data_IF_572633753449
#
_entry.id   IF_572633753449
#
_cell.length_a   1.000
_cell.length_b   1.000
_cell.length_c   1.000
_cell.angle_alpha   90.00
_cell.angle_beta   90.00
_cell.angle_gamma   90.00
#
_symmetry.space_group_name_H-M   'P 1'
#
loop_
_entity.id
_entity.type
_entity.pdbx_description
1 polymer ?
#
# COMPACT_ATOMS: atom_id res chain seq x y z
N UNK A 1 -22.46 -19.56 -0.95
CA UNK A 1 -22.40 -18.25 -0.33
C UNK A 1 -20.95 -17.43 -1.76
N UNK A 2 -19.87 -17.66 -1.93
CA UNK A 2 -18.85 -17.23 -2.65
C UNK A 2 -19.25 -17.52 -4.27
N UNK A 3 -19.62 -18.72 -4.10
CA UNK A 3 -19.55 -19.37 -6.02
C UNK A 3 -21.11 -18.68 -6.62
N UNK A 4 -22.41 -18.13 -5.60
CA UNK A 4 -23.42 -17.32 -5.72
C UNK A 4 -23.07 -15.77 -6.02
N UNK A 5 -22.01 -15.39 -5.50
CA UNK A 5 -21.23 -13.89 -5.95
C UNK A 5 -20.70 -13.58 -7.09
N UNK A 6 -19.97 -14.70 -7.14
CA UNK A 6 -18.92 -15.26 -8.20
C UNK A 6 -19.91 -15.09 -9.96
N UNK A 7 -21.06 -16.06 -9.54
CA UNK A 7 -21.94 -15.95 -10.87
C UNK A 7 -22.66 -14.56 -10.88
N UNK A 8 -22.90 -14.18 -9.94
CA UNK A 8 -23.83 -12.69 -9.99
C UNK A 8 -23.26 -11.50 -10.61
N UNK A 9 -21.57 -11.64 -9.96
CA UNK A 9 -21.11 -10.35 -10.39
C UNK A 9 -19.97 -10.92 -11.89
N UNK A 10 -20.00 -11.77 -11.95
CA UNK A 10 -19.47 -12.14 -13.31
C UNK A 10 -20.61 -11.67 -14.45
N UNK A 11 -22.14 -12.70 -14.15
CA UNK A 11 -22.77 -12.68 -15.33
C UNK A 11 -23.17 -10.98 -15.36
N UNK A 12 -22.95 -9.91 -14.76
CA UNK A 12 -22.96 -8.57 -14.77
C UNK A 12 -21.70 -7.90 -15.39
N UNK A 13 -21.14 -8.71 -15.76
CA UNK A 13 -20.02 -7.91 -16.56
C UNK A 13 -18.41 -7.47 -15.44
N UNK A 14 -18.75 -7.91 -14.24
CA UNK A 14 -17.99 -7.14 -13.42
C UNK A 14 -16.59 -8.70 -13.19
N UNK A 15 -15.58 -8.39 -13.38
CA UNK A 15 -14.33 -9.08 -13.13
C UNK A 15 -13.89 -8.84 -11.96
N UNK A 16 -12.56 -9.98 -11.52
CA UNK A 16 -11.83 -10.13 -10.18
C UNK A 16 -10.45 -9.28 -10.84
N UNK A 17 -9.97 -8.60 -10.12
CA UNK A 17 -9.19 -7.57 -10.92
C UNK A 17 -7.81 -7.38 -9.69
N UNK A 18 -7.56 -7.30 -8.49
CA UNK A 18 -7.19 -7.58 -7.52
C UNK A 18 -7.59 -8.93 -6.14
N UNK A 19 -6.59 -9.83 -5.70
CA UNK A 19 -7.00 -10.22 -4.50
C UNK A 19 -5.62 -9.80 -3.40
N UNK A 20 -6.53 -10.10 -1.78
CA UNK A 20 -5.36 -9.77 -1.00
C UNK A 20 -5.66 -10.87 0.19
N UNK A 21 -4.70 -11.76 0.83
CA UNK A 21 -5.08 -12.44 1.90
C UNK A 21 -5.44 -11.70 3.34
N UNK A 22 -6.81 -11.54 3.46
CA UNK A 22 -7.10 -11.32 5.01
C UNK A 22 -6.96 -12.17 5.98
N UNK A 23 -5.69 -11.58 6.83
CA UNK A 23 -5.39 -12.40 7.75
C UNK A 23 -6.65 -12.42 9.14
N UNK A 24 -6.60 -13.21 10.27
CA UNK A 24 -6.98 -13.36 11.44
C UNK A 24 -8.56 -12.92 11.26
N UNK A 25 -8.93 -13.99 9.85
CA UNK A 25 -10.94 -13.74 9.71
C UNK A 25 -11.21 -15.56 10.13
N UNK A 26 -12.19 -15.12 10.08
CA UNK A 26 -13.18 -16.51 10.31
C UNK A 26 -12.52 -17.03 8.91
N UNK A 27 -12.14 -18.38 8.96
CA UNK A 27 -11.81 -18.93 7.43
C UNK A 27 -11.15 -18.55 6.39
N UNK A 28 -9.70 -17.18 7.17
CA UNK A 28 -8.72 -16.87 6.04
C UNK A 28 -9.29 -16.48 4.56
N UNK A 29 -10.41 -16.17 4.50
CA UNK A 29 -11.44 -15.65 3.01
C UNK A 29 -10.17 -14.84 2.24
N UNK A 30 -10.07 -14.75 1.00
CA UNK A 30 -9.41 -13.76 0.00
C UNK A 30 -10.35 -12.20 0.30
N UNK A 31 -10.10 -11.76 -0.16
CA UNK A 31 -10.71 -9.83 -0.30
C UNK A 31 -10.17 -9.72 -1.60
N UNK A 32 -11.25 -10.30 -2.68
CA UNK A 32 -11.45 -9.73 -4.08
C UNK A 32 -11.91 -8.82 -4.70
N UNK A 33 -11.31 -7.59 -5.06
CA UNK A 33 -12.09 -6.67 -5.75
C UNK A 33 -12.86 -7.02 -7.31
N UNK A 34 -14.00 -6.39 -7.70
CA UNK A 34 -14.53 -6.60 -8.81
C UNK A 34 -14.62 -5.49 -9.48
N UNK A 35 -14.07 -5.10 -10.78
CA UNK A 35 -14.71 -4.26 -11.45
C UNK A 35 -15.07 -4.34 -13.21
N UNK A 36 -15.43 -3.61 -13.65
CA UNK A 36 -16.23 -3.74 -15.17
C UNK A 36 -14.65 -3.38 -15.72
N UNK A 37 -14.42 -4.18 -17.23
CA UNK A 37 -13.14 -3.89 -17.91
C UNK A 37 -13.10 -2.23 -18.04
N UNK A 38 -11.94 -1.65 -17.78
CA UNK A 38 -11.21 -0.69 -18.06
C UNK A 38 -11.56 0.74 -17.16
N UNK A 39 -12.36 0.17 -15.74
CA UNK A 39 -12.78 0.29 -14.49
C UNK A 39 -12.16 -0.12 -13.42
N UNK A 40 -11.12 -1.17 -13.33
CA UNK A 40 -10.24 -1.59 -12.51
C UNK A 40 -9.70 -0.36 -11.42
N UNK A 41 -9.37 -0.31 -10.15
CA UNK A 41 -8.60 0.80 -9.52
C UNK A 41 -7.13 0.21 -9.31
N UNK A 42 -6.58 0.90 -10.41
CA UNK A 42 -5.04 1.02 -10.59
C UNK A 42 -4.38 1.46 -9.11
N UNK A 43 -5.06 2.49 -8.20
CA UNK A 43 -4.33 2.44 -7.25
C UNK A 43 -4.50 1.60 -5.72
N UNK A 44 -5.54 0.39 -6.26
CA UNK A 44 -5.46 -0.84 -5.29
C UNK A 44 -4.24 -1.71 -5.70
N UNK A 45 -3.76 -1.82 -7.53
CA UNK A 45 -3.16 -2.66 -7.94
C UNK A 45 -2.05 -2.17 -7.37
N UNK A 46 -1.34 -1.05 -7.78
CA UNK A 46 0.03 -0.11 -7.20
C UNK A 46 -0.06 -0.56 -6.06
N UNK A 47 -0.58 -0.25 -4.73
CA UNK A 47 -0.11 -0.23 -3.38
C UNK A 47 0.29 -1.75 -3.07
N UNK A 48 -0.39 -2.98 -3.64
CA UNK A 48 -0.29 -5.07 -3.65
C UNK A 48 0.97 -5.14 -4.23
N UNK A 49 1.03 -4.73 -5.64
CA UNK A 49 2.17 -4.91 -6.41
C UNK A 49 3.61 -4.30 -5.95
N UNK A 50 3.66 -3.44 -4.90
CA UNK A 50 5.09 -3.39 -4.30
C UNK A 50 6.19 -2.36 -5.02
N UNK A 51 5.94 -2.21 -5.86
CA UNK A 51 6.62 -1.33 -7.31
C UNK A 51 6.70 -0.14 -7.47
N UNK A 52 6.15 0.67 -6.66
CA UNK A 52 5.71 2.17 -6.87
C UNK A 52 6.63 2.54 -4.89
N UNK A 53 7.10 3.70 -4.91
CA UNK A 53 7.39 4.10 -3.85
C UNK A 53 6.09 4.97 -3.49
N UNK A 54 5.50 4.86 -1.70
CA UNK A 54 4.33 5.42 -1.47
C UNK A 54 4.99 6.27 -0.51
N UNK A 55 4.28 8.14 -1.12
CA UNK A 55 4.94 8.82 0.66
C UNK A 55 3.22 9.22 1.08
N UNK A 56 3.58 9.31 2.41
CA UNK A 56 2.90 9.65 2.97
C UNK A 56 3.01 10.25 4.32
N UNK A 57 1.93 11.58 4.84
CA UNK A 57 2.35 12.66 5.90
C UNK A 57 1.29 12.09 6.53
N UNK A 58 1.67 12.49 8.08
CA UNK A 58 1.10 12.99 9.26
C UNK A 58 1.44 11.85 10.10
N UNK A 59 0.59 11.66 11.61
CA UNK A 59 0.95 10.50 12.83
C UNK A 59 0.33 9.14 11.95
N UNK A 60 0.98 8.24 12.60
CA UNK A 60 0.93 7.21 11.83
C UNK A 60 0.96 6.43 10.21
N UNK A 61 1.33 8.02 9.81
CA UNK A 61 2.32 7.59 8.35
C UNK A 61 2.87 7.03 8.07
N UNK A 62 3.13 6.00 6.79
CA UNK A 62 4.39 5.03 6.36
C UNK A 62 4.39 5.24 5.19
N UNK A 63 5.50 5.60 4.89
CA UNK A 63 5.98 5.90 3.73
C UNK A 63 7.22 5.02 3.48
N UNK A 64 6.97 4.44 1.66
CA UNK A 64 7.28 2.80 1.63
C UNK A 64 8.16 3.62 0.18
N UNK A 65 9.61 3.00 0.34
CA UNK A 65 10.98 3.65 -0.46
C UNK A 65 10.74 2.64 -1.16
N UNK A 66 10.79 2.08 -2.74
CA UNK A 66 10.71 0.79 -3.45
C UNK A 66 12.46 1.52 -3.84
N UNK A 67 13.19 0.26 -4.27
CA UNK A 67 14.59 0.66 -4.67
C UNK A 67 14.64 -0.42 -6.01
N UNK A 68 14.62 0.15 -6.51
CA UNK A 68 13.93 -1.17 -7.83
C UNK A 68 15.84 -1.92 -7.68
N UNK A 69 16.73 -1.47 -7.96
CA UNK A 69 18.34 -1.78 -8.35
C UNK A 69 18.68 -2.71 -7.02
N UNK A 70 18.35 -2.07 -6.03
CA UNK A 70 18.27 -3.49 -4.70
C UNK A 70 17.65 -4.61 -4.38
N UNK A 71 16.43 -4.37 -5.02
CA UNK A 71 15.18 -5.45 -5.22
C UNK A 71 14.74 -5.10 -3.46
N UNK A 72 14.96 -3.65 -2.76
CA UNK A 72 14.83 -3.81 -1.20
C UNK A 72 13.51 -2.57 -1.31
N UNK A 73 12.77 -2.67 -0.96
CA UNK A 73 11.70 -2.09 0.18
C UNK A 73 11.79 -1.33 1.38
N UNK A 74 12.00 -0.36 1.37
CA UNK A 74 12.04 0.10 2.95
C UNK A 74 10.86 0.87 3.63
N UNK A 75 11.10 1.18 4.82
CA UNK A 75 9.76 1.38 5.17
C UNK A 75 9.90 2.69 6.40
N UNK A 76 9.48 3.65 5.96
CA UNK A 76 9.84 4.81 7.08
C UNK A 76 8.61 5.12 7.75
N UNK A 77 8.47 5.07 9.20
CA UNK A 77 7.39 5.53 9.87
C UNK A 77 7.44 6.45 10.88
N UNK A 78 6.31 6.79 11.21
CA UNK A 78 5.85 7.90 11.56
C UNK A 78 5.38 8.02 13.05
N UNK A 79 5.64 8.79 14.16
CA UNK A 79 4.91 8.34 14.91
C UNK A 79 3.66 8.08 14.73
N UNK A 80 3.01 7.21 16.07
CA UNK A 80 1.76 6.96 15.55
C UNK A 80 1.02 7.38 16.45
N UNK A 81 1.12 7.89 17.53
CA UNK A 81 0.53 8.83 18.20
C UNK A 81 0.80 10.71 18.12
N UNK A 82 -0.64 11.00 17.74
CA UNK A 82 -0.37 12.84 17.15
C UNK A 82 0.67 13.53 18.37
N UNK A 83 0.73 13.20 19.89
CA UNK A 83 1.23 14.32 20.89
C UNK A 83 2.93 13.70 20.44
N UNK A 84 3.55 12.26 20.30
CA UNK A 84 4.80 11.70 19.93
C UNK A 84 5.18 12.68 18.56
N UNK A 85 4.40 12.74 17.85
CA UNK A 85 4.25 13.35 16.13
C UNK A 85 4.16 14.97 16.16
N UNK A 86 3.95 15.26 17.14
CA UNK A 86 4.26 17.16 17.11
C UNK A 86 4.97 17.19 18.18
N UNK A 87 5.45 16.68 19.26
CA UNK A 87 6.26 17.30 20.14
C UNK A 87 7.84 16.24 19.91
N UNK A 88 7.84 15.57 18.82
CA UNK A 88 9.19 14.89 18.65
C UNK A 88 9.43 15.10 16.98
N UNK A 89 9.43 16.76 16.64
CA UNK A 89 9.27 16.93 14.89
C UNK A 89 10.81 17.18 14.50
N UNK A 90 11.48 16.84 15.43
CA UNK A 90 12.95 16.86 15.04
C UNK A 90 13.92 15.72 14.18
N UNK A 91 13.20 14.74 14.73
CA UNK A 91 13.41 13.12 14.54
C UNK A 91 12.00 12.82 13.35
N UNK A 92 11.06 13.75 13.19
CA UNK A 92 10.89 13.53 11.94
C UNK A 92 11.40 14.08 10.92
N UNK A 93 12.13 15.59 11.03
CA UNK A 93 12.59 16.02 9.67
C UNK A 93 13.86 15.33 9.61
N UNK A 94 14.47 14.76 10.65
CA UNK A 94 15.59 13.98 9.90
C UNK A 94 15.08 12.41 9.67
N UNK A 95 14.11 11.93 9.55
CA UNK A 95 13.47 11.20 8.39
C UNK A 95 13.26 10.91 7.38
N UNK A 96 12.83 12.49 7.33
CA UNK A 96 12.54 13.11 5.79
C UNK A 96 13.83 13.34 5.32
N UNK A 97 14.98 13.73 5.64
CA UNK A 97 16.33 14.01 5.00
C UNK A 97 16.54 12.31 4.68
N UNK A 98 16.32 11.28 5.68
CA UNK A 98 16.44 9.60 5.32
C UNK A 98 15.82 9.34 3.76
N UNK A 99 14.53 9.81 3.86
CA UNK A 99 13.78 9.86 2.42
C UNK A 99 14.73 10.09 1.31
N UNK A 100 15.11 11.58 1.19
CA UNK A 100 15.12 11.65 0.34
C UNK A 100 16.91 11.75 0.02
N UNK A 101 17.80 11.35 0.70
CA UNK A 101 18.92 10.22 0.65
C UNK A 101 18.80 8.83 -0.77
N UNK A 102 17.85 8.49 0.13
CA UNK A 102 17.57 6.85 -0.51
C UNK A 102 17.03 7.54 -1.98
N UNK A 103 17.08 8.07 -2.56
CA UNK A 103 15.75 8.33 -3.66
C UNK A 103 17.06 9.27 -4.45
N UNK A 104 17.39 9.47 -3.84
CA UNK A 104 19.12 10.44 -4.58
C UNK A 104 20.20 9.46 -4.62
N UNK A 105 20.29 8.20 -4.43
CA UNK A 105 21.61 7.10 -4.21
C UNK A 105 20.83 6.35 -5.52
N UNK A 106 19.52 6.07 -5.70
CA UNK A 106 19.11 5.28 -6.68
C UNK A 106 18.84 5.71 -8.23
N UNK A 107 20.04 6.75 -8.79
CA UNK A 107 20.29 7.18 -9.85
C UNK A 107 21.63 7.43 -10.41
N UNK A 108 22.69 6.78 -9.41
CA UNK A 108 24.01 6.46 -9.78
C UNK A 108 24.05 5.14 -10.00
#
# INVERSE_FOLDING_TARGET
MLDFAYGLLTGNGYFPYYMYRQSKTLNNLENTGYAKKGRECLYNIFMMEECHSIFAVGAGAVTKICIPEKNEIKRIFNFKYPYEYISRFDIIKERKNEISALLTKSKE
#
